data_IF_573871935097
#
_entry.id   IF_573871935097
#
_cell.length_a   1.000
_cell.length_b   1.000
_cell.length_c   1.000
_cell.angle_alpha   90.00
_cell.angle_beta   90.00
_cell.angle_gamma   90.00
#
_symmetry.space_group_name_H-M   'P 1'
#
loop_
_entity.id
_entity.type
_entity.pdbx_description
1 polymer ?
#
# COMPACT_ATOMS: atom_id res chain seq x y z
N UNK A 1 13.98 4.08 15.02
CA UNK A 1 14.66 4.14 13.70
C UNK A 1 13.18 4.35 12.90
N UNK A 2 13.33 4.93 12.05
CA UNK A 2 12.44 5.34 10.88
C UNK A 2 12.69 3.92 10.18
N UNK A 3 11.26 3.52 9.36
CA UNK A 3 11.31 3.04 8.22
C UNK A 3 10.73 3.14 7.02
N UNK A 4 11.63 3.04 6.00
CA UNK A 4 10.80 3.47 4.96
C UNK A 4 10.53 2.22 4.27
N UNK A 5 8.54 2.08 3.96
CA UNK A 5 8.25 1.09 3.10
C UNK A 5 7.76 1.46 1.83
N UNK A 6 7.69 0.66 0.83
CA UNK A 6 7.37 1.26 -0.28
C UNK A 6 6.26 -0.15 -0.38
N UNK A 7 4.73 0.65 -1.25
CA UNK A 7 4.00 -0.43 -1.29
C UNK A 7 4.31 -0.53 -2.80
N UNK A 8 3.76 -1.38 -3.69
CA UNK A 8 4.19 -1.38 -4.96
C UNK A 8 3.62 -2.37 -5.43
N UNK A 9 3.48 -2.65 -6.78
CA UNK A 9 2.92 -3.92 -7.95
C UNK A 9 3.26 -3.78 -9.06
N UNK A 10 3.19 -4.89 -9.35
CA UNK A 10 3.95 -4.91 -11.43
C UNK A 10 2.47 -4.37 -12.13
N UNK A 11 1.59 -4.30 -11.68
CA UNK A 11 0.34 -4.05 -12.06
C UNK A 11 -0.71 -3.18 -12.13
N UNK A 12 -1.27 -1.91 -12.86
CA UNK A 12 -2.10 -0.99 -12.26
C UNK A 12 -3.76 -1.60 -12.09
N UNK A 13 -4.10 -0.80 -10.37
CA UNK A 13 -5.21 -1.36 -10.64
C UNK A 13 -5.73 -2.56 -9.75
N UNK A 14 -4.60 -2.54 -8.89
CA UNK A 14 -4.35 -4.07 -7.73
C UNK A 14 -4.88 -3.28 -6.69
N UNK A 15 -4.92 -2.52 -6.32
CA UNK A 15 -5.37 -1.88 -4.76
C UNK A 15 -4.18 -1.12 -4.10
N UNK A 16 -2.78 -0.94 -4.64
CA UNK A 16 -1.72 -0.11 -4.26
C UNK A 16 -2.21 0.91 -3.26
N UNK A 17 -3.05 2.16 -3.94
CA UNK A 17 -2.73 3.41 -3.45
C UNK A 17 -4.26 3.24 -2.08
N UNK A 18 -5.22 2.26 -1.94
CA UNK A 18 -5.85 1.96 -1.19
C UNK A 18 -5.39 1.12 0.21
N UNK A 19 -4.10 0.70 -0.35
CA UNK A 19 -3.61 -0.47 0.48
C UNK A 19 -2.29 0.75 1.32
N UNK A 20 -1.75 1.23 0.39
CA UNK A 20 -0.97 2.57 1.14
C UNK A 20 -1.82 3.42 2.34
N UNK A 21 -2.75 3.83 1.77
CA UNK A 21 -3.87 4.70 2.92
C UNK A 21 -4.15 3.50 3.51
N UNK A 22 -4.92 2.55 4.00
CA UNK A 22 -5.12 1.35 4.91
C UNK A 22 -4.46 1.09 5.70
N UNK A 23 -3.30 0.87 5.59
CA UNK A 23 -2.04 0.77 5.91
C UNK A 23 -1.50 1.63 6.80
N UNK A 24 -1.45 2.76 6.48
CA UNK A 24 -0.57 3.95 7.21
C UNK A 24 -1.29 4.37 8.04
N UNK A 25 -2.92 4.36 7.89
CA UNK A 25 -4.07 5.06 8.53
C UNK A 25 -3.81 3.17 9.73
N UNK A 26 -3.88 2.68 9.42
CA UNK A 26 -3.47 1.42 10.52
C UNK A 26 -2.55 1.61 11.48
N UNK A 27 -0.94 1.69 11.15
CA UNK A 27 -0.18 2.27 11.73
C UNK A 27 -0.32 3.31 12.65
N UNK A 28 -1.08 4.07 11.99
CA UNK A 28 -1.34 5.59 12.94
C UNK A 28 -2.38 5.41 14.14
N UNK A 29 -3.32 4.39 14.10
CA UNK A 29 -3.90 4.27 15.00
C UNK A 29 -3.39 3.27 16.51
N UNK A 30 -2.22 2.23 15.51
CA UNK A 30 -1.76 2.02 16.64
C UNK A 30 -0.78 2.69 17.68
N UNK A 31 -0.87 3.87 17.24
CA UNK A 31 0.03 4.79 17.77
C UNK A 31 1.18 5.58 17.02
N UNK A 32 1.61 4.60 15.89
CA UNK A 32 2.90 5.01 15.32
C UNK A 32 2.91 6.64 14.60
N UNK A 33 3.11 7.59 14.42
CA UNK A 33 4.05 8.31 14.08
C UNK A 33 4.30 8.26 12.75
N UNK A 34 3.13 8.08 11.57
CA UNK A 34 3.25 7.77 9.61
C UNK A 34 3.11 8.55 9.05
N UNK A 35 3.72 8.82 7.81
CA UNK A 35 3.55 9.70 7.18
C UNK A 35 3.18 8.60 5.47
N UNK A 36 2.80 9.01 4.87
CA UNK A 36 2.38 8.64 3.88
C UNK A 36 2.42 9.33 2.26
N UNK A 37 3.48 8.96 1.82
CA UNK A 37 4.04 9.67 0.73
C UNK A 37 3.25 9.12 -1.07
N UNK A 38 2.86 9.82 -1.52
CA UNK A 38 2.50 10.14 -3.15
C UNK A 38 3.26 9.81 -4.50
N UNK A 39 3.65 9.03 -4.54
CA UNK A 39 5.10 9.16 -5.61
C UNK A 39 4.51 9.09 -6.64
N UNK A 40 3.23 8.88 -7.43
CA UNK A 40 2.30 9.02 -8.53
C UNK A 40 2.03 10.25 -9.18
N UNK A 41 3.15 10.79 -9.52
CA UNK A 41 3.14 11.77 -10.27
C UNK A 41 2.47 12.31 -11.52
N UNK A 42 2.07 13.32 -11.71
CA UNK A 42 0.87 13.45 -12.49
C UNK A 42 -0.57 13.39 -12.65
N UNK A 43 -0.71 11.66 -11.81
CA UNK A 43 -1.98 11.25 -11.65
C UNK A 43 -2.77 11.67 -9.92
N UNK A 44 -1.44 11.48 -8.87
CA UNK A 44 -2.53 11.75 -7.61
C UNK A 44 -3.69 11.59 -7.43
N UNK A 45 -3.43 10.19 -6.50
CA UNK A 45 -4.82 9.40 -6.24
C UNK A 45 -4.74 9.42 -4.69
N UNK A 46 -3.58 9.75 -4.23
CA UNK A 46 -3.48 9.10 -2.51
C UNK A 46 -4.94 10.15 -1.96
N UNK A 47 -4.64 11.50 -2.30
CA UNK A 47 -4.78 12.48 -0.99
C UNK A 47 -6.66 12.11 -1.98
N UNK A 48 -7.24 11.93 -2.55
CA UNK A 48 -8.66 11.52 -3.10
C UNK A 48 -9.09 10.46 -2.10
N UNK A 49 -8.47 9.33 -1.98
CA UNK A 49 -8.85 8.22 -0.89
C UNK A 49 -8.72 8.58 0.48
N UNK A 50 -7.94 9.51 0.50
CA UNK A 50 -7.68 10.13 2.22
C UNK A 50 -8.20 11.34 2.06
N UNK A 51 -9.07 11.85 1.72
CA UNK A 51 -9.91 12.86 1.99
C UNK A 51 -9.53 14.70 2.06
N UNK A 52 -8.54 14.46 1.61
CA UNK A 52 -7.42 15.78 1.85
C UNK A 52 -7.66 17.00 0.62
N UNK A 53 -7.31 16.69 -0.40
CA UNK A 53 -7.57 16.74 -1.81
C UNK A 53 -7.57 18.47 -1.81
N UNK A 54 -8.76 19.21 -1.21
CA UNK A 54 -8.68 20.68 -1.13
C UNK A 54 -7.71 21.07 -0.08
N UNK A 55 -6.86 20.47 0.78
CA UNK A 55 -5.79 20.71 1.57
C UNK A 55 -4.31 20.74 0.62
N UNK A 56 -4.58 20.19 -0.18
CA UNK A 56 -2.95 20.22 -0.59
C UNK A 56 -3.12 21.15 -1.01
N UNK A 57 -2.02 22.19 -0.87
CA UNK A 57 -1.03 23.70 -1.12
C UNK A 57 0.00 23.53 -1.69
N UNK A 58 0.84 22.82 -1.27
CA UNK A 58 2.47 22.58 -1.70
C UNK A 58 2.23 20.47 -1.55
N UNK A 59 3.02 20.27 -2.32
CA UNK A 59 3.26 18.71 -2.88
C UNK A 59 4.73 17.95 -2.80
N UNK A 60 5.37 16.97 -2.82
CA UNK A 60 6.16 16.55 -2.79
C UNK A 60 7.45 17.19 -3.48
N UNK A 61 6.89 17.84 -5.03
CA UNK A 61 8.15 18.40 -5.62
C UNK A 61 8.24 19.80 -5.24
N UNK A 62 7.33 20.37 -4.72
CA UNK A 62 7.54 21.75 -4.18
C UNK A 62 8.61 21.68 -3.48
N UNK A 63 8.19 20.43 -2.24
CA UNK A 63 9.85 20.79 -1.31
C UNK A 63 10.85 20.13 -2.13
N UNK A 64 11.17 19.37 -2.66
CA UNK A 64 12.09 18.71 -3.08
C UNK A 64 13.14 19.81 -4.03
N UNK A 65 12.38 20.66 -4.63
CA UNK A 65 12.67 22.06 -5.25
C UNK A 65 13.16 23.23 -4.23
N UNK A 66 12.63 23.12 -2.80
CA UNK A 66 12.51 24.21 -2.08
C UNK A 66 11.40 25.50 -2.33
N UNK A 67 10.66 25.12 -2.86
CA UNK A 67 9.39 25.96 -3.14
C UNK A 67 8.68 25.71 -2.22
N UNK A 68 9.03 25.06 -0.77
CA UNK A 68 7.90 24.98 0.10
C UNK A 68 8.69 24.21 1.07
N UNK A 69 8.74 24.29 2.43
CA UNK A 69 9.40 23.32 3.45
C UNK A 69 8.33 22.20 3.81
N UNK A 70 8.63 21.28 4.35
CA UNK A 70 8.08 19.82 4.56
C UNK A 70 6.69 19.92 5.48
N UNK A 71 6.71 21.14 6.39
CA UNK A 71 5.62 21.37 7.32
C UNK A 71 4.62 21.85 6.67
N UNK A 72 5.22 22.94 5.76
CA UNK A 72 3.93 23.29 5.06
C UNK A 72 3.04 22.65 3.76
N UNK A 73 3.85 21.47 3.34
CA UNK A 73 3.04 20.51 2.67
C UNK A 73 2.59 19.27 3.10
N UNK A 74 3.32 19.03 4.31
CA UNK A 74 2.45 18.07 5.37
C UNK A 74 0.98 18.28 5.79
N UNK A 75 0.31 17.04 5.16
CA UNK A 75 -1.28 17.57 5.32
C UNK A 75 -1.51 16.29 6.59
N UNK A 76 -1.95 17.07 8.10
CA UNK A 76 -2.32 16.12 9.13
C UNK A 76 -3.73 15.44 8.57
N UNK A 77 -3.89 14.19 8.80
CA UNK A 77 -5.04 13.52 8.74
C UNK A 77 -6.46 13.75 9.42
N UNK A 78 -7.19 14.15 9.11
CA UNK A 78 -8.72 14.61 9.83
C UNK A 78 -9.41 13.39 10.76
N UNK A 79 -8.81 11.91 10.47
CA UNK A 79 -9.28 11.18 11.29
C UNK A 79 -8.43 10.42 12.25
N UNK A 80 -6.76 10.90 12.16
CA UNK A 80 -5.86 10.12 13.14
C UNK A 80 -4.66 11.01 13.10
N UNK A 81 -4.59 11.51 14.55
CA UNK A 81 -3.49 12.58 15.02
C UNK A 81 -2.16 11.90 14.52
N UNK A 82 -2.20 10.56 14.41
CA UNK A 82 -0.28 10.01 14.11
C UNK A 82 -0.25 10.28 12.28
N UNK A 83 -1.06 10.42 11.73
CA UNK A 83 -0.70 10.43 10.62
C UNK A 83 -0.91 11.35 9.76
N UNK A 84 0.15 11.59 8.38
CA UNK A 84 0.34 12.85 7.56
C UNK A 84 0.47 12.01 6.32
N UNK A 85 -0.13 13.06 5.43
CA UNK A 85 0.02 13.08 3.66
C UNK A 85 0.56 13.84 3.17
N UNK A 86 1.76 13.73 2.32
CA UNK A 86 2.25 14.25 1.33
C UNK A 86 2.08 14.01 -0.13
N UNK A 87 1.54 14.38 -0.72
CA UNK A 87 0.51 14.59 -2.27
C UNK A 87 2.09 14.82 -2.92
N UNK A 88 1.54 13.66 -4.17
CA UNK A 88 2.03 14.14 -4.95
C UNK A 88 2.02 15.40 -6.42
N UNK A 89 2.58 15.88 -6.82
CA UNK A 89 2.89 17.31 -7.74
C UNK A 89 1.38 16.56 -9.03
N UNK A 90 0.22 17.24 -9.57
CA UNK A 90 -0.38 17.28 -10.39
C UNK A 90 0.00 17.87 -12.10
N UNK A 91 0.92 18.78 -11.78
CA UNK A 91 1.50 19.46 -12.91
C UNK A 91 2.74 19.48 -13.41
N UNK A 92 3.63 18.85 -12.84
CA UNK A 92 5.15 18.77 -12.84
C UNK A 92 5.15 16.96 -13.82
N UNK A 93 6.37 17.13 -14.05
CA UNK A 93 6.81 15.90 -15.13
C UNK A 93 7.43 14.74 -13.92
N UNK A 94 7.36 13.95 -14.28
CA UNK A 94 8.15 12.66 -13.52
C UNK A 94 9.66 13.11 -13.27
N UNK A 95 10.23 13.74 -14.25
CA UNK A 95 11.77 14.16 -13.88
C UNK A 95 11.74 15.00 -13.06
N UNK A 96 11.41 15.84 -12.77
CA UNK A 96 11.63 16.34 -10.98
C UNK A 96 11.65 15.70 -9.94
N UNK A 97 11.01 14.62 -10.14
CA UNK A 97 11.84 13.70 -8.90
C UNK A 97 12.94 13.07 -9.36
N UNK A 98 14.05 13.52 -8.03
CA UNK A 98 15.83 13.26 -8.23
C UNK A 98 15.74 12.55 -6.98
N UNK A 99 17.05 11.55 -6.97
CA UNK A 99 17.26 10.74 -5.47
C UNK A 99 17.67 11.93 -4.25
N UNK A 100 18.61 12.99 -4.36
CA UNK A 100 19.22 13.71 -3.65
C UNK A 100 17.89 14.16 -2.67
N UNK A 101 16.93 14.83 -3.86
CA UNK A 101 15.46 15.39 -2.99
C UNK A 101 14.70 14.67 -1.94
N UNK A 102 14.79 13.51 -2.69
CA UNK A 102 13.95 12.70 -2.12
C UNK A 102 14.43 11.85 -0.75
N UNK A 103 15.76 11.92 -0.27
CA UNK A 103 16.28 11.65 0.27
C UNK A 103 16.53 12.91 1.43
N UNK A 104 16.68 13.84 1.00
CA UNK A 104 16.40 14.91 2.23
C UNK A 104 15.03 15.11 2.98
N UNK A 105 13.70 14.87 1.89
CA UNK A 105 11.99 14.62 2.65
C UNK A 105 12.75 13.49 3.54
N UNK A 106 13.02 12.54 3.18
CA UNK A 106 13.17 11.41 4.74
C UNK A 106 13.73 11.72 5.53
N UNK A 107 15.10 12.39 5.59
CA UNK A 107 16.07 12.49 6.44
C UNK A 107 15.03 14.04 7.45
N UNK A 108 14.72 14.70 6.83
CA UNK A 108 13.39 15.74 7.48
C UNK A 108 12.91 14.96 8.21
N UNK A 109 11.57 13.75 7.78
CA UNK A 109 10.81 12.90 8.55
C UNK A 109 11.41 12.12 9.48
N UNK A 110 12.07 11.88 9.30
CA UNK A 110 13.15 10.93 10.72
C UNK A 110 13.53 12.04 11.56
N UNK A 111 14.15 13.22 11.63
CA UNK A 111 14.00 14.33 12.21
C UNK A 111 12.90 14.96 13.38
N UNK A 112 12.34 14.42 11.98
CA UNK A 112 10.40 15.32 13.26
C UNK A 112 9.98 14.01 13.99
N UNK A 113 10.32 12.85 13.94
CA UNK A 113 10.22 11.63 14.88
C UNK A 113 9.07 10.67 13.93
N UNK A 114 8.82 10.93 12.69
CA UNK A 114 8.03 9.68 11.97
C UNK A 114 8.93 8.54 12.29
N UNK A 115 8.12 7.10 12.70
CA UNK A 115 8.16 6.09 12.99
C UNK A 115 8.47 5.07 11.61
N UNK A 116 7.36 5.55 11.00
CA UNK A 116 6.95 4.77 9.40
C UNK A 116 7.05 5.84 8.09
N UNK A 117 7.38 5.55 7.63
CA UNK A 117 7.17 6.21 6.11
C UNK A 117 6.76 5.41 4.95
N UNK A 118 5.71 5.75 4.16
CA UNK A 118 5.00 4.95 3.59
C UNK A 118 4.92 5.21 2.05
N UNK A 119 5.42 4.42 1.27
CA UNK A 119 5.14 5.22 -0.29
C UNK A 119 4.54 4.60 -1.28
N UNK A 120 3.39 5.38 -1.73
CA UNK A 120 2.67 5.16 -2.60
C UNK A 120 3.35 4.95 -3.95
N UNK A 121 3.76 3.89 -4.48
CA UNK A 121 4.03 3.57 -5.74
C UNK A 121 3.20 3.56 -7.08
N UNK A 122 3.39 4.42 -8.29
CA UNK A 122 3.16 3.56 -9.61
C UNK A 122 3.51 2.22 -10.05
N UNK A 123 2.33 2.09 -10.66
CA UNK A 123 2.58 0.49 -10.93
C UNK A 123 3.50 0.26 -11.72
N UNK A 124 4.33 -0.90 -11.69
CA UNK A 124 4.82 -1.18 -12.83
C UNK A 124 6.79 -0.63 -12.32
N UNK A 125 7.62 0.07 -13.20
CA UNK A 125 8.96 -0.11 -13.19
C UNK A 125 9.32 1.40 -13.84
N UNK A 126 7.93 2.68 -13.77
CA UNK A 126 8.46 3.85 -14.13
C UNK A 126 9.52 4.64 -12.96
N UNK A 127 10.55 6.19 -13.50
CA UNK A 127 10.73 6.51 -12.63
C UNK A 127 9.85 6.67 -11.30
N UNK A 128 8.90 7.21 -10.96
CA UNK A 128 8.24 7.21 -9.48
C UNK A 128 7.94 6.12 -8.65
N UNK A 129 7.91 4.79 -9.86
CA UNK A 129 8.02 3.31 -8.87
C UNK A 129 9.87 3.06 -8.70
N UNK A 130 10.47 2.97 -9.44
CA UNK A 130 12.19 3.10 -8.98
C UNK A 130 12.51 3.84 -7.71
N UNK A 131 12.40 5.32 -7.84
CA UNK A 131 12.49 6.11 -6.42
C UNK A 131 12.08 5.73 -5.19
N UNK A 132 10.26 5.44 -5.38
CA UNK A 132 10.13 4.90 -4.09
C UNK A 132 10.21 3.52 -3.60
N UNK A 133 11.25 2.82 -4.72
CA UNK A 133 11.64 1.23 -4.17
C UNK A 133 13.38 1.96 -3.86
N UNK A 134 13.57 2.42 -4.09
CA UNK A 134 15.26 2.79 -3.92
C UNK A 134 15.95 3.33 -2.22
N UNK A 135 14.98 3.68 -1.44
CA UNK A 135 15.18 3.96 -0.33
C UNK A 135 14.54 2.45 0.61
N UNK A 136 13.63 2.23 -0.07
CA UNK A 136 12.90 1.04 1.02
C UNK A 136 14.00 0.65 1.78
N UNK A 137 13.31 0.02 2.50
CA UNK A 137 13.52 -0.88 4.03
C UNK A 137 12.95 -2.32 3.82
N UNK A 138 11.26 -1.95 3.67
CA UNK A 138 10.78 -2.88 4.03
C UNK A 138 9.70 -2.62 2.84
N UNK A 139 9.67 -3.71 1.66
CA UNK A 139 8.44 -3.61 0.73
C UNK A 139 7.19 -4.72 0.82
N UNK A 140 5.55 -3.91 0.70
CA UNK A 140 4.55 -4.48 0.37
C UNK A 140 4.47 -4.65 -1.01
N UNK A 141 4.40 -6.15 -1.42
CA UNK A 141 4.27 -6.07 -2.82
C UNK A 141 2.86 -6.88 -3.13
N UNK A 142 1.83 -5.62 -3.24
CA UNK A 142 0.47 -5.79 -3.70
C UNK A 142 -0.42 -6.49 -5.07
N UNK A 143 -0.35 -8.00 -5.08
CA UNK A 143 -1.09 -8.80 -5.87
C UNK A 143 -2.56 -8.83 -6.42
N UNK A 144 -3.63 -9.32 -7.31
CA UNK A 144 -4.55 -9.59 -7.44
C UNK A 144 -4.19 -11.46 -7.31
N UNK A 145 -4.95 -12.38 -7.57
CA UNK A 145 -5.00 -13.82 -7.70
C UNK A 145 -5.47 -14.17 -8.99
N UNK A 146 -4.71 -13.22 -9.66
CA UNK A 146 -4.91 -13.35 -11.45
C UNK A 146 -2.95 -13.83 -12.06
N UNK A 147 -3.25 -14.68 -13.44
CA UNK A 147 -1.86 -15.42 -13.49
C UNK A 147 -0.93 -14.09 -13.80
N UNK A 148 -1.09 -12.94 -14.32
CA UNK A 148 -0.72 -11.68 -14.95
C UNK A 148 -0.20 -10.77 -14.31
N UNK A 149 -1.25 -10.57 -13.41
CA UNK A 149 -0.40 -9.94 -11.88
C UNK A 149 0.44 -10.36 -10.96
N UNK A 150 0.60 -11.97 -11.08
CA UNK A 150 1.46 -12.59 -10.07
C UNK A 150 2.41 -12.53 -10.84
N UNK A 151 2.74 -12.65 -12.04
CA UNK A 151 4.32 -12.98 -12.73
C UNK A 151 4.46 -11.69 -13.00
N UNK A 152 4.08 -10.68 -13.16
CA UNK A 152 4.54 -8.80 -13.02
C UNK A 152 5.33 -8.96 -11.63
N UNK A 153 4.49 -8.87 -10.24
CA UNK A 153 5.08 -9.25 -9.18
C UNK A 153 6.02 -9.91 -9.17
N UNK A 154 6.22 -10.88 -9.28
CA UNK A 154 8.02 -11.84 -9.49
C UNK A 154 8.52 -10.60 -9.99
N UNK A 155 8.50 -9.71 -11.26
CA UNK A 155 9.49 -9.02 -11.51
C UNK A 155 9.74 -7.89 -10.64
N UNK A 156 9.15 -6.99 -10.60
CA UNK A 156 8.93 -6.27 -8.87
C UNK A 156 9.79 -6.84 -7.61
N UNK A 157 9.93 -8.39 -7.39
CA UNK A 157 10.65 -8.73 -6.39
C UNK A 157 12.11 -8.95 -7.23
N UNK A 158 12.93 -9.27 -8.04
CA UNK A 158 13.35 -9.45 -9.16
C UNK A 158 14.08 -7.23 -8.77
N UNK A 159 13.50 -6.50 -9.17
CA UNK A 159 13.71 -5.53 -9.13
C UNK A 159 14.57 -4.72 -7.35
N UNK A 160 13.53 -5.15 -6.36
CA UNK A 160 13.20 -4.81 -5.14
C UNK A 160 14.97 -5.45 -4.67
N UNK A 161 15.77 -6.45 -5.28
CA UNK A 161 16.77 -7.05 -5.21
C UNK A 161 18.00 -6.90 -5.88
N UNK A 162 17.42 -5.74 -6.69
CA UNK A 162 19.14 -5.07 -7.44
C UNK A 162 19.22 -3.73 -7.74
N UNK A 163 18.03 -3.24 -7.61
CA UNK A 163 17.55 -1.56 -8.19
C UNK A 163 17.51 -0.63 -6.68
N UNK A 164 17.29 -0.93 -5.40
CA UNK A 164 17.30 -0.76 -4.44
C UNK A 164 18.46 -0.21 -3.86
N UNK A 165 19.16 1.00 -3.31
CA UNK A 165 19.96 1.50 -2.44
C UNK A 165 20.89 0.39 -2.06
N UNK A 166 19.83 -0.42 -1.03
CA UNK A 166 20.11 -1.79 0.14
C UNK A 166 21.15 -2.37 -0.98
N UNK A 167 20.43 -3.07 -2.03
CA UNK A 167 21.36 -4.09 -3.08
C UNK A 167 22.44 -3.35 -3.76
N UNK A 168 22.18 -2.13 -4.13
CA UNK A 168 23.79 -1.57 -4.82
C UNK A 168 25.18 -1.50 -3.75
N UNK A 169 24.33 -1.07 -2.35
CA UNK A 169 25.52 -0.91 -1.16
C UNK A 169 25.80 -2.52 -0.45
N UNK A 170 25.45 -3.65 -1.37
CA UNK A 170 25.61 -4.79 -0.94
C UNK A 170 24.84 -5.43 1.02
N UNK A 171 24.48 -4.11 1.20
CA UNK A 171 23.70 -4.39 2.33
C UNK A 171 22.06 -5.35 2.68
N UNK A 172 21.76 -5.45 3.55
CA UNK A 172 20.68 -6.63 4.06
C UNK A 172 19.51 -6.26 2.95
N UNK A 173 19.08 -7.15 2.50
CA UNK A 173 18.20 -6.86 1.07
C UNK A 173 16.65 -6.08 2.21
N UNK A 174 15.88 -5.83 1.11
CA UNK A 174 14.59 -4.69 1.13
C UNK A 174 14.02 -6.01 1.93
N UNK A 175 12.89 -6.41 2.64
CA UNK A 175 12.21 -7.09 3.76
C UNK A 175 11.07 -7.42 2.58
N UNK A 176 10.63 -8.28 2.01
CA UNK A 176 9.20 -8.41 1.36
C UNK A 176 8.31 -9.32 1.96
N UNK A 177 7.23 -8.25 2.06
CA UNK A 177 5.57 -9.17 2.49
C UNK A 177 4.88 -8.99 1.45
N UNK A 178 3.86 -10.25 1.32
CA UNK A 178 3.30 -10.36 0.04
C UNK A 178 1.55 -9.88 1.02
N UNK A 179 0.90 -8.82 -0.25
CA UNK A 179 -0.51 -8.72 0.06
C UNK A 179 -1.25 -9.48 -1.07
N UNK A 180 -2.44 -10.22 -0.87
CA UNK A 180 -2.98 -10.73 -2.12
C UNK A 180 -4.83 -9.70 -1.71
N UNK A 181 -4.63 -8.73 -2.65
CA UNK A 181 -6.28 -8.22 -2.75
C UNK A 181 -7.01 -8.61 -3.46
N UNK A 182 -8.57 -8.76 -3.91
CA UNK A 182 -9.40 -8.83 -4.48
C UNK A 182 -9.91 -10.25 -4.83
N UNK A 183 -9.22 -10.71 -3.41
CA UNK A 183 -9.50 -12.41 -2.91
C UNK A 183 -11.14 -13.03 -2.54
N UNK A 184 -11.41 -13.94 -3.88
CA UNK A 184 -12.48 -14.37 -3.46
C UNK A 184 -12.37 -16.13 -3.44
N UNK A 185 -12.78 -16.88 -2.45
CA UNK A 185 -12.84 -18.06 -2.16
C UNK A 185 -13.09 -19.06 -3.02
N UNK A 186 -14.64 -18.41 -3.61
CA UNK A 186 -15.84 -19.10 -4.53
C UNK A 186 -15.33 -19.13 -5.50
N UNK A 187 -14.56 -17.96 -6.18
CA UNK A 187 -13.86 -17.78 -7.66
C UNK A 187 -12.85 -19.01 -7.59
N UNK A 188 -11.54 -19.15 -6.36
CA UNK A 188 -10.80 -20.28 -6.46
C UNK A 188 -11.08 -21.58 -6.93
N UNK A 189 -12.35 -21.89 -5.95
CA UNK A 189 -12.96 -23.50 -6.20
C UNK A 189 -13.63 -23.44 -7.87
N UNK A 190 -13.87 -22.35 -8.07
CA UNK A 190 -14.39 -22.55 -9.67
C UNK A 190 -13.11 -22.15 -10.81
N UNK A 191 -12.05 -22.43 -10.08
CA UNK A 191 -11.03 -22.34 -11.21
C UNK A 191 -10.45 -21.07 -11.69
N UNK A 192 -11.26 -20.04 -11.53
CA UNK A 192 -11.33 -18.35 -12.27
C UNK A 192 -10.45 -17.72 -11.17
N UNK A 193 -9.59 -17.96 -10.22
CA UNK A 193 -9.00 -17.23 -9.22
C UNK A 193 -7.86 -18.37 -9.54
N UNK A 194 -6.58 -17.80 -8.58
CA UNK A 194 -5.28 -18.50 -8.57
C UNK A 194 -5.22 -18.99 -6.85
N UNK A 195 -5.56 -19.98 -6.09
CA UNK A 195 -5.17 -20.19 -4.74
C UNK A 195 -3.87 -19.09 -4.30
N UNK A 196 -4.31 -19.69 -2.97
CA UNK A 196 -2.91 -18.55 -2.41
C UNK A 196 -1.88 -19.37 -2.27
N UNK A 197 -1.59 -20.77 -2.26
CA UNK A 197 -0.98 -21.88 -2.61
C UNK A 197 0.11 -21.80 -4.00
N UNK A 198 -0.89 -21.51 -4.73
CA UNK A 198 0.01 -21.47 -6.38
C UNK A 198 0.83 -20.12 -6.37
N UNK A 199 0.18 -18.71 -5.81
CA UNK A 199 0.99 -17.65 -5.45
C UNK A 199 2.25 -17.69 -5.25
N UNK A 200 1.61 -18.41 -3.97
CA UNK A 200 3.01 -18.42 -2.50
C UNK A 200 4.04 -19.51 -3.59
N UNK A 201 3.70 -20.70 -4.43
CA UNK A 201 4.69 -21.14 -4.91
C UNK A 201 5.36 -20.59 -6.20
N UNK A 202 5.08 -19.78 -6.67
CA UNK A 202 5.48 -19.12 -7.68
C UNK A 202 6.10 -17.29 -7.02
N UNK A 203 5.95 -17.29 -5.84
CA UNK A 203 6.59 -15.93 -5.33
C UNK A 203 7.66 -15.99 -4.74
N UNK A 204 6.90 -16.82 -4.14
CA UNK A 204 8.47 -17.80 -2.65
C UNK A 204 8.60 -16.99 -1.75
N UNK A 205 7.53 -15.95 -1.29
CA UNK A 205 7.78 -14.80 -0.12
C UNK A 205 6.26 -14.42 0.91
N UNK A 206 6.71 -14.40 2.15
CA UNK A 206 5.76 -14.46 3.36
C UNK A 206 4.26 -14.00 2.75
N UNK A 207 3.05 -13.85 2.94
CA UNK A 207 1.67 -13.82 3.06
C UNK A 207 1.75 -13.15 3.71
N UNK A 208 1.51 -11.61 4.11
CA UNK A 208 1.20 -10.81 5.41
C UNK A 208 -0.34 -10.78 5.25
N UNK A 209 -1.18 -10.62 4.34
CA UNK A 209 -2.61 -10.69 4.29
C UNK A 209 -3.43 -11.21 3.34
N UNK A 210 -4.98 -11.18 3.28
CA UNK A 210 -5.43 -10.76 2.05
C UNK A 210 -6.68 -10.34 2.32
N UNK A 211 -6.96 -9.89 1.72
CA UNK A 211 -7.87 -8.62 1.42
C UNK A 211 -8.98 -9.70 0.73
N UNK A 212 -10.21 -9.25 0.94
CA UNK A 212 -11.39 -10.11 0.08
C UNK A 212 -12.09 -8.83 -0.87
N UNK A 213 -12.14 -9.27 -2.04
CA UNK A 213 -12.93 -8.67 -2.79
C UNK A 213 -14.41 -7.85 -2.04
N UNK A 214 -14.89 -7.06 -2.37
CA UNK A 214 -15.84 -6.16 -1.55
C UNK A 214 -15.77 -4.70 -2.53
N UNK A 215 -17.36 -4.04 -2.25
CA UNK A 215 -17.54 -3.14 -3.05
C UNK A 215 -17.43 -1.44 -1.83
N UNK A 216 -17.22 -2.26 -0.52
CA UNK A 216 -16.89 -1.15 0.60
C UNK A 216 -16.06 -0.44 0.07
N UNK A 217 -14.69 -1.30 -0.35
CA UNK A 217 -13.45 -0.79 -0.97
C UNK A 217 -13.39 0.87 -2.03
N UNK A 218 -14.39 0.99 -2.97
CA UNK A 218 -15.42 1.88 -3.78
C UNK A 218 -15.77 2.59 -3.03
N UNK A 219 -16.88 2.29 -1.59
CA UNK A 219 -17.82 3.00 -1.41
C UNK A 219 -16.87 3.86 -0.31
N UNK A 220 -15.83 3.27 0.35
CA UNK A 220 -14.56 3.95 1.40
C UNK A 220 -13.82 5.00 0.30
N UNK A 221 -13.40 4.82 -0.78
CA UNK A 221 -12.72 5.47 -1.50
C UNK A 221 -13.35 7.02 -2.61
N UNK A 222 -15.12 6.52 -2.67
CA UNK A 222 -15.71 7.43 -2.82
C UNK A 222 -15.97 8.61 -1.59
N UNK A 223 -16.08 8.24 -0.28
CA UNK A 223 -16.14 9.03 1.15
C UNK A 223 -14.75 9.57 1.22
N UNK A 224 -13.89 9.56 0.51
CA UNK A 224 -12.58 10.23 0.93
C UNK A 224 -12.00 10.05 2.02
N UNK A 225 -12.06 8.17 2.24
CA UNK A 225 -11.36 7.67 4.06
C UNK A 225 -11.31 6.27 3.79
N UNK A 226 -9.90 6.08 4.30
CA UNK A 226 -9.22 4.24 4.16
C UNK A 226 -10.78 3.71 4.46
N UNK A 227 -10.12 2.45 3.95
CA UNK A 227 -11.51 1.21 4.19
C UNK A 227 -11.26 0.97 5.65
N UNK A 228 -10.04 0.99 5.71
CA UNK A 228 -9.96 0.71 7.44
C UNK A 228 -10.79 1.20 8.71
N UNK A 229 -10.90 2.42 8.20
CA UNK A 229 -12.26 3.40 9.14
C UNK A 229 -13.56 2.26 8.80
N UNK A 230 -13.62 1.70 8.23
CA UNK A 230 -15.35 1.33 7.81
C UNK A 230 -15.71 0.07 8.84
N UNK A 231 -15.78 0.05 9.83
CA UNK A 231 -15.74 -0.63 10.81
C UNK A 231 -16.80 -1.61 10.56
N UNK A 232 -16.77 -2.84 11.36
CA UNK A 232 -17.41 -3.85 10.80
C UNK A 232 -17.74 -4.46 9.39
N UNK A 233 -16.87 -4.11 8.94
CA UNK A 233 -16.56 -4.78 7.44
C UNK A 233 -15.51 -6.05 7.26
N UNK A 234 -15.44 -6.54 6.75
CA UNK A 234 -14.19 -7.95 6.69
C UNK A 234 -13.00 -7.19 6.28
N UNK A 235 -13.09 -6.38 5.13
CA UNK A 235 -12.06 -5.37 4.55
C UNK A 235 -11.78 -4.73 5.42
N UNK A 236 -12.21 -3.74 6.36
CA UNK A 236 -11.48 -3.24 7.62
C UNK A 236 -10.65 -3.93 7.95
N UNK A 237 -11.37 -5.35 8.75
CA UNK A 237 -10.55 -6.02 9.52
C UNK A 237 -9.50 -7.15 9.07
N UNK A 238 -9.36 -7.57 7.73
CA UNK A 238 -8.49 -7.79 6.91
C UNK A 238 -7.06 -6.93 6.61
N UNK A 239 -7.47 -5.63 6.52
CA UNK A 239 -6.35 -4.56 6.92
C UNK A 239 -5.63 -4.47 8.47
N UNK A 240 -6.61 -4.15 9.45
CA UNK A 240 -6.02 -4.39 10.59
C UNK A 240 -5.49 -5.97 11.11
N UNK A 241 -5.81 -6.84 10.46
CA UNK A 241 -4.86 -8.17 10.71
C UNK A 241 -3.04 -7.93 9.92
N UNK A 242 -3.77 -7.34 9.03
CA UNK A 242 -2.57 -6.65 7.88
C UNK A 242 -1.55 -5.90 8.71
N UNK A 243 -2.13 -4.81 9.64
CA UNK A 243 -0.71 -3.99 10.31
C UNK A 243 -0.76 -5.01 11.61
N UNK A 244 -1.33 -5.61 12.28
CA UNK A 244 -1.08 -6.38 13.43
C UNK A 244 0.46 -7.64 13.21
N UNK A 245 0.10 -8.27 11.81
CA UNK A 245 1.15 -8.64 11.65
C UNK A 245 2.49 -8.22 11.46
N UNK A 246 2.30 -7.48 10.41
CA UNK A 246 3.27 -6.37 10.28
C UNK A 246 4.07 -6.03 11.51
N UNK A 247 3.28 -5.73 12.39
CA UNK A 247 4.17 -5.07 13.79
C UNK A 247 4.50 -6.54 14.61
N UNK A 248 4.50 -7.69 13.94
CA UNK A 248 4.76 -9.02 14.37
C UNK A 248 3.95 -9.59 15.44
N UNK A 249 2.39 -9.19 15.34
CA UNK A 249 1.18 -10.38 15.96
C UNK A 249 1.32 -11.41 15.58
N UNK A 250 1.10 -12.44 16.15
CA UNK A 250 0.39 -13.70 15.62
C UNK A 250 -1.08 -13.55 15.03
N UNK A 251 -1.56 -13.40 14.13
CA UNK A 251 -3.08 -13.75 13.70
C UNK A 251 -3.04 -14.72 12.24
N UNK A 252 -4.41 -15.44 12.21
CA UNK A 252 -4.11 -16.26 11.24
C UNK A 252 -5.12 -15.74 10.32
N UNK A 253 -4.69 -16.23 9.22
CA UNK A 253 -5.29 -15.23 7.60
C UNK A 253 -6.74 -15.52 8.16
N UNK A 254 -7.59 -14.41 7.51
CA UNK A 254 -9.03 -14.49 7.71
C UNK A 254 -9.89 -14.26 5.87
N UNK A 255 -10.94 -15.11 5.81
CA UNK A 255 -11.30 -14.45 4.51
C UNK A 255 -11.03 -15.37 3.72
N UNK A 256 -10.28 -16.28 3.55
CA UNK A 256 -10.00 -17.75 2.80
C UNK A 256 -10.81 -18.45 2.63
N UNK A 257 -11.52 -18.74 2.88
CA UNK A 257 -12.37 -19.97 3.14
C UNK A 257 -13.98 -19.49 2.09
N UNK A 258 -14.19 -20.34 1.22
CA UNK A 258 -15.82 -20.07 0.80
C UNK A 258 -16.65 -19.98 1.85
N UNK A 259 -17.59 -19.37 2.24
CA UNK A 259 -18.86 -19.12 2.85
C UNK A 259 -19.42 -20.27 2.61
N UNK A 260 -19.89 -21.31 4.09
CA UNK A 260 -20.61 -22.58 3.65
C UNK A 260 -21.81 -22.15 3.65
N UNK A 261 -22.42 -22.42 2.47
CA UNK A 261 -24.21 -21.25 2.22
C UNK A 261 -25.01 -22.37 3.59
N UNK A 262 -25.46 -21.38 4.22
CA UNK A 262 -25.87 -21.64 5.65
C UNK A 262 -27.11 -23.11 5.20
N UNK A 263 -27.45 -23.56 6.19
CA UNK A 263 -28.54 -24.74 6.53
C UNK A 263 -29.61 -24.13 5.25
N UNK A 264 -30.12 -22.91 5.73
CA UNK A 264 -31.38 -22.20 5.17
C UNK A 264 -31.27 -22.37 3.82
N UNK A 265 -30.65 -21.71 2.75
CA UNK A 265 -30.16 -21.46 2.11
C UNK A 265 -29.80 -22.89 0.67
N UNK A 266 -29.37 -23.80 1.89
CA UNK A 266 -30.05 -25.21 1.04
C UNK A 266 -30.73 -25.85 0.77
N UNK A 267 -32.27 -25.75 2.19
CA UNK A 267 -33.11 -26.18 2.26
C UNK A 267 -34.42 -25.17 0.84
N UNK A 268 -34.16 -23.95 0.83
CA UNK A 268 -35.18 -22.93 0.56
C UNK A 268 -34.45 -22.69 -1.28
N UNK A 269 -33.16 -22.59 -1.78
CA UNK A 269 -32.47 -22.20 -2.81
C UNK A 269 -32.52 -22.93 -4.00
N UNK A 270 -33.46 -23.91 -3.83
CA UNK A 270 -33.78 -24.00 -5.41
C UNK A 270 -35.00 -23.89 -6.34
N UNK A 271 -34.61 -23.07 -7.50
CA UNK A 271 -34.68 -22.62 -8.50
C UNK A 271 -33.96 -21.52 -9.14
#
# INVERSE_FOLDING_TARGET
MTKIIVVTSGKGGVGKTTTSASFSAGLALRGHKTAVIDFDVGLRNLDLIMGCERRVVYDLINVIHGEANLNQALIKDKHCDNLYVLAASQTRDKDALHQLGVGKVFKELENMGFEYIICDSPAGIETGALMAMHFADEALVVTNPEVSSVRDSDRILGMLGSKTRRAIEGAEPVKEHLLITRYNPGRVEDGHMLSLQDIQDILRIKIIGVIPESDIVLQASNQGSPVIHMEGTDVSEAYKDVVARFLGEEKPLRFIEAEKPSFFKRLFGGR
#
